data_IF_759943755412
#
_entry.id   IF_759943755412
#
_cell.length_a   1.000
_cell.length_b   1.000
_cell.length_c   1.000
_cell.angle_alpha   90.00
_cell.angle_beta   90.00
_cell.angle_gamma   90.00
#
_symmetry.space_group_name_H-M   'P 1'
#
loop_
_entity.id
_entity.type
_entity.pdbx_description
1 polymer ?
#
# COMPACT_ATOMS: atom_id res chain seq x y z
N UNK A 1 9.33 -29.08 30.27
CA UNK A 1 7.76 -29.25 30.49
C UNK A 1 7.61 -27.37 31.21
N UNK A 2 6.45 -27.23 30.64
CA UNK A 2 5.21 -28.23 29.92
C UNK A 2 4.26 -26.66 29.42
N UNK A 3 3.57 -27.51 28.32
CA UNK A 3 2.43 -26.78 27.54
C UNK A 3 0.89 -26.38 28.25
N UNK A 4 -0.08 -25.30 27.91
CA UNK A 4 -1.52 -25.78 27.77
C UNK A 4 -2.13 -24.41 27.70
N UNK A 5 -3.16 -24.33 26.76
CA UNK A 5 -4.20 -23.84 26.15
C UNK A 5 -5.30 -24.02 26.78
N UNK A 6 -6.00 -22.53 26.92
CA UNK A 6 -7.46 -22.64 27.20
C UNK A 6 -8.36 -21.28 26.85
N UNK A 7 -9.41 -21.31 25.86
CA UNK A 7 -10.33 -20.01 25.48
C UNK A 7 -11.09 -19.87 26.03
N UNK A 8 -12.20 -18.91 25.60
CA UNK A 8 -13.29 -18.69 26.02
C UNK A 8 -13.68 -17.17 25.64
N UNK A 9 -14.03 -16.31 24.93
CA UNK A 9 -15.70 -16.54 24.46
C UNK A 9 -16.41 -15.68 25.27
N UNK A 10 -17.14 -14.18 25.13
CA UNK A 10 -18.56 -14.22 25.19
C UNK A 10 -19.26 -12.60 25.86
N UNK A 11 -19.54 -11.72 24.81
CA UNK A 11 -20.63 -10.73 25.73
C UNK A 11 -21.98 -10.74 24.59
N UNK A 12 -23.01 -11.08 25.42
CA UNK A 12 -24.07 -11.29 25.14
C UNK A 12 -24.89 -11.59 26.45
N UNK A 13 -25.79 -10.91 26.80
CA UNK A 13 -26.94 -11.21 27.68
C UNK A 13 -27.19 -10.85 29.17
N UNK A 14 -28.18 -10.13 28.99
CA UNK A 14 -28.95 -9.57 30.95
C UNK A 14 -28.99 -10.47 31.52
N UNK A 15 -28.37 -10.36 32.69
CA UNK A 15 -29.78 -10.17 34.32
C UNK A 15 -29.05 -9.86 35.73
N UNK A 16 -29.85 -9.86 36.80
CA UNK A 16 -29.60 -9.36 37.57
C UNK A 16 -29.12 -9.94 39.39
N UNK A 17 -28.37 -8.46 39.66
CA UNK A 17 -28.18 -9.43 41.58
C UNK A 17 -26.82 -9.64 41.91
N UNK A 18 -26.65 -8.38 42.80
CA UNK A 18 -25.68 -8.54 43.92
C UNK A 18 -24.39 -8.94 44.38
N UNK A 19 -23.19 -8.10 45.40
CA UNK A 19 -22.26 -7.76 45.39
C UNK A 19 -21.14 -8.90 45.89
N UNK A 20 -20.01 -8.97 45.62
CA UNK A 20 -18.45 -9.04 46.31
C UNK A 20 -17.52 -9.28 45.67
N UNK A 21 -16.55 -8.55 45.71
CA UNK A 21 -15.18 -8.77 45.18
C UNK A 21 -13.94 -9.47 45.39
N UNK A 22 -13.61 -10.19 44.59
CA UNK A 22 -12.98 -11.06 44.25
C UNK A 22 -13.16 -12.59 43.53
N UNK A 23 -11.99 -13.28 42.51
CA UNK A 23 -10.71 -12.68 42.29
C UNK A 23 -10.70 -12.32 40.53
N UNK A 24 -9.28 -12.60 40.27
CA UNK A 24 -8.44 -12.97 38.77
C UNK A 24 -9.38 -13.63 38.15
N UNK A 25 -9.41 -13.92 36.51
CA UNK A 25 -8.04 -14.12 35.72
C UNK A 25 -8.63 -14.10 34.60
N UNK A 26 -7.61 -13.99 33.25
CA UNK A 26 -7.57 -14.11 32.36
C UNK A 26 -8.32 -14.79 31.16
N UNK A 27 -8.65 -14.02 29.76
CA UNK A 27 -9.11 -14.58 28.83
C UNK A 27 -8.32 -14.06 27.38
N UNK A 28 -8.07 -14.85 27.03
CA UNK A 28 -6.72 -14.23 25.38
C UNK A 28 -8.19 -13.55 25.03
N UNK A 29 -8.15 -12.06 24.49
CA UNK A 29 -8.33 -11.70 23.13
C UNK A 29 -7.25 -12.11 21.89
N UNK A 30 -7.83 -12.65 21.07
CA UNK A 30 -6.87 -13.06 20.26
C UNK A 30 -6.17 -11.76 19.23
N UNK A 31 -5.10 -11.77 19.00
CA UNK A 31 -4.50 -10.68 18.21
C UNK A 31 -5.50 -11.06 17.32
N UNK A 32 -6.95 -10.56 17.31
CA UNK A 32 -7.21 -9.74 15.98
C UNK A 32 -6.05 -8.58 16.02
N UNK A 33 -5.09 -8.27 15.42
CA UNK A 33 -4.88 -7.92 13.88
C UNK A 33 -6.55 -8.52 13.28
N UNK A 34 -7.14 -7.89 13.30
CA UNK A 34 -7.88 -6.99 12.80
C UNK A 34 -7.04 -6.92 11.56
N UNK A 35 -7.05 -7.61 10.88
CA UNK A 35 -7.10 -7.14 9.37
C UNK A 35 -7.46 -5.95 9.60
N UNK A 36 -6.14 -5.16 9.33
CA UNK A 36 -5.67 -3.80 9.21
C UNK A 36 -7.00 -2.68 8.93
N UNK A 37 -7.75 -2.32 9.48
CA UNK A 37 -9.10 -1.97 8.96
C UNK A 37 -9.39 -1.17 7.62
N UNK A 38 -9.66 -2.47 7.30
CA UNK A 38 -10.02 -2.12 5.87
C UNK A 38 -11.61 -1.82 5.85
N UNK A 39 -11.73 -0.40 6.15
CA UNK A 39 -13.30 -0.01 6.93
C UNK A 39 -12.91 1.93 7.37
N UNK A 40 -13.32 3.08 6.45
CA UNK A 40 -14.18 3.30 6.33
C UNK A 40 -14.50 4.14 4.56
N UNK A 41 -13.62 4.20 3.94
CA UNK A 41 -13.86 5.06 2.45
C UNK A 41 -13.66 4.11 1.35
N UNK A 42 -14.33 4.13 0.42
CA UNK A 42 -14.65 3.49 -0.75
C UNK A 42 -12.95 3.92 -1.61
N UNK A 43 -12.31 5.18 -0.95
CA UNK A 43 -10.86 4.88 -1.26
C UNK A 43 -9.61 4.18 -0.99
N UNK A 44 -9.85 3.62 0.56
CA UNK A 44 -9.00 2.85 0.90
C UNK A 44 -9.08 1.51 0.31
N UNK A 45 -10.47 1.21 0.30
CA UNK A 45 -10.55 0.11 -0.36
C UNK A 45 -10.14 -0.25 -2.08
N UNK A 46 -10.33 0.53 -2.41
CA UNK A 46 -9.31 0.59 -3.95
C UNK A 46 -8.33 0.79 -4.04
N UNK A 47 -7.97 1.74 -3.42
CA UNK A 47 -5.88 1.91 -3.18
C UNK A 47 -5.40 0.72 -3.07
N UNK A 48 -5.94 -0.17 -1.94
CA UNK A 48 -5.53 -1.72 -1.61
C UNK A 48 -5.68 -2.31 -2.49
N UNK A 49 -6.44 -2.01 -3.56
CA UNK A 49 -6.66 -3.11 -4.59
C UNK A 49 -5.81 -3.20 -5.76
N UNK A 50 -5.19 -1.94 -6.14
CA UNK A 50 -4.59 -1.28 -6.60
C UNK A 50 -3.51 -1.75 -6.31
N UNK A 51 -3.03 -1.67 -5.37
CA UNK A 51 -1.31 -2.36 -4.73
C UNK A 51 -1.21 -3.79 -4.45
N UNK A 52 -2.08 -4.74 -4.40
CA UNK A 52 -2.60 -6.65 -4.88
C UNK A 52 -2.27 -6.25 -6.30
N UNK A 53 -2.60 -5.83 -7.29
CA UNK A 53 -2.61 -6.17 -8.45
C UNK A 53 -1.20 -5.28 -9.36
N UNK A 54 -0.98 -4.44 -8.65
CA UNK A 54 0.69 -4.07 -8.90
C UNK A 54 1.45 -4.67 -8.70
N UNK A 55 1.50 -4.86 -6.82
CA UNK A 55 2.79 -6.50 -6.79
C UNK A 55 2.42 -7.58 -7.54
N UNK A 56 1.36 -8.18 -8.23
CA UNK A 56 0.90 -9.25 -8.95
C UNK A 56 1.66 -8.70 -10.38
N UNK A 57 1.13 -8.15 -10.76
CA UNK A 57 1.69 -7.18 -12.50
C UNK A 57 3.52 -7.36 -12.41
N UNK A 58 4.02 -6.53 -10.97
CA UNK A 58 5.01 -6.48 -11.28
C UNK A 58 6.28 -8.10 -10.85
N UNK A 59 5.37 -8.94 -10.33
CA UNK A 59 5.58 -10.46 -10.03
C UNK A 59 6.03 -11.37 -11.23
N UNK A 60 4.41 -11.27 -12.27
CA UNK A 60 4.52 -11.95 -13.26
C UNK A 60 5.11 -11.22 -14.70
N UNK A 61 5.32 -9.88 -14.42
CA UNK A 61 6.05 -9.21 -15.35
C UNK A 61 7.67 -9.43 -16.01
N UNK A 62 8.09 -10.09 -16.80
CA UNK A 62 9.77 -10.37 -17.03
C UNK A 62 9.81 -9.26 -17.81
N UNK A 63 9.03 -8.67 -19.26
CA UNK A 63 9.21 -8.41 -20.07
C UNK A 63 9.68 -6.82 -19.91
N UNK A 64 9.80 -5.84 -20.19
CA UNK A 64 10.39 -4.32 -20.07
C UNK A 64 9.57 -3.80 -21.11
N UNK A 65 9.50 -4.69 -22.17
CA UNK A 65 8.83 -3.30 -23.27
C UNK A 65 7.45 -3.50 -23.16
N UNK A 66 6.53 -4.73 -22.33
CA UNK A 66 5.32 -4.31 -22.02
C UNK A 66 5.30 -3.24 -20.33
N UNK A 67 6.25 -2.50 -19.97
CA UNK A 67 5.89 -2.05 -19.13
C UNK A 67 5.39 -0.73 -18.81
N UNK A 68 5.79 0.09 -20.34
CA UNK A 68 4.99 1.40 -20.45
C UNK A 68 3.30 1.10 -20.68
N UNK A 69 2.51 0.12 -21.17
CA UNK A 69 1.59 -0.23 -21.19
C UNK A 69 0.86 -0.41 -20.00
N UNK A 70 1.34 -1.57 -19.08
CA UNK A 70 1.08 -1.82 -17.34
C UNK A 70 0.96 -0.26 -17.25
N UNK A 71 1.92 0.33 -16.86
CA UNK A 71 1.99 2.01 -16.44
C UNK A 71 0.91 2.89 -16.53
N UNK A 72 0.92 2.97 -17.73
CA UNK A 72 -0.33 4.09 -18.37
C UNK A 72 -1.64 3.44 -17.72
N UNK A 73 -1.59 1.98 -17.97
CA UNK A 73 -3.13 1.31 -17.57
C UNK A 73 -3.35 1.54 -15.77
N UNK A 74 -1.87 1.67 -15.38
CA UNK A 74 -1.97 2.23 -14.00
C UNK A 74 -2.16 2.95 -13.36
N UNK A 75 -1.71 4.27 -14.01
CA UNK A 75 -2.07 5.57 -14.04
C UNK A 75 -3.42 6.00 -14.36
N UNK A 76 -4.35 5.41 -15.53
CA UNK A 76 -5.65 5.63 -15.68
C UNK A 76 -6.07 4.95 -14.39
N UNK A 77 -5.73 3.95 -13.86
CA UNK A 77 -7.08 3.56 -12.78
C UNK A 77 -6.35 3.70 -11.34
N UNK A 78 -5.42 4.64 -10.62
CA UNK A 78 -4.86 5.81 -10.06
C UNK A 78 -6.09 6.95 -9.78
N UNK A 79 -5.92 7.33 -11.33
CA UNK A 79 -6.95 8.47 -11.71
C UNK A 79 -8.15 8.54 -11.16
N UNK A 80 -8.93 7.09 -11.20
CA UNK A 80 -10.21 6.78 -11.41
C UNK A 80 -10.12 6.70 -10.28
N UNK A 81 -10.12 6.65 -9.04
CA UNK A 81 -10.20 6.25 -7.77
C UNK A 81 -10.54 8.10 -7.32
N UNK A 82 -11.48 8.30 -6.66
CA UNK A 82 -11.81 9.63 -6.12
C UNK A 82 -11.04 9.85 -4.66
N UNK A 83 -9.72 11.00 -4.75
CA UNK A 83 -9.22 10.80 -3.63
C UNK A 83 -9.78 11.98 -2.40
N UNK A 84 -9.78 11.43 -0.92
CA UNK A 84 -9.96 12.69 -0.12
C UNK A 84 -9.84 13.78 -0.72
N UNK A 85 -9.81 15.05 -0.16
CA UNK A 85 -9.26 16.26 -0.52
C UNK A 85 -8.44 16.56 -0.05
N UNK A 86 -8.32 16.09 1.61
CA UNK A 86 -6.68 16.14 1.94
C UNK A 86 -5.53 16.07 1.06
N UNK A 87 -5.73 14.20 0.42
CA UNK A 87 -4.28 13.97 -0.76
C UNK A 87 -4.92 13.95 -2.11
N UNK A 88 -5.99 14.54 -2.69
CA UNK A 88 -6.63 14.98 -4.11
C UNK A 88 -5.10 15.31 -4.85
N UNK A 89 -5.02 15.98 -4.42
CA UNK A 89 -3.41 17.01 -4.91
C UNK A 89 -2.65 16.12 -5.14
N UNK A 90 -2.15 15.49 -4.39
CA UNK A 90 -0.93 14.49 -4.53
C UNK A 90 -1.30 13.49 -4.68
N UNK A 91 -2.69 12.95 -4.87
CA UNK A 91 -2.80 11.45 -5.42
C UNK A 91 -2.89 11.61 -6.96
N UNK A 92 -3.36 13.05 -7.45
CA UNK A 92 -3.35 13.00 -8.84
C UNK A 92 -1.84 13.48 -9.32
N UNK A 93 -0.65 13.73 -8.57
CA UNK A 93 0.59 14.00 -8.74
C UNK A 93 1.26 12.96 -8.63
N UNK A 94 0.79 11.65 -8.06
CA UNK A 94 1.17 10.64 -8.34
C UNK A 94 0.92 9.04 -9.31
N UNK A 95 -0.38 10.18 -10.19
CA UNK A 95 -0.86 9.61 -11.22
C UNK A 95 -0.22 9.98 -12.52
N UNK A 96 -0.08 11.06 -12.27
CA UNK A 96 0.53 11.58 -13.25
C UNK A 96 2.18 11.53 -13.97
N UNK A 97 2.35 11.11 -12.42
CA UNK A 97 4.26 10.80 -12.09
C UNK A 97 4.14 9.31 -12.80
N UNK A 98 2.93 8.71 -12.63
CA UNK A 98 3.23 7.12 -13.63
C UNK A 98 2.78 6.97 -14.71
N UNK A 99 2.20 7.91 -15.11
CA UNK A 99 2.30 8.64 -16.85
C UNK A 99 3.52 9.06 -17.85
N UNK A 100 4.36 9.78 -16.62
CA UNK A 100 5.49 10.19 -16.97
C UNK A 100 6.78 9.12 -17.19
N UNK A 101 6.69 8.56 -16.41
CA UNK A 101 7.30 7.30 -15.97
C UNK A 101 7.15 6.18 -17.40
N UNK A 102 6.10 6.07 -17.47
CA UNK A 102 5.46 5.44 -18.29
C UNK A 102 6.25 5.98 -20.05
N UNK A 103 6.18 7.37 -20.11
CA UNK A 103 6.41 8.01 -21.90
C UNK A 103 7.95 8.06 -21.94
N UNK A 104 8.69 8.01 -20.23
CA UNK A 104 9.67 8.24 -20.05
C UNK A 104 10.42 6.31 -20.44
N UNK A 105 10.00 5.40 -20.38
CA UNK A 105 10.34 4.11 -20.83
C UNK A 105 9.78 3.58 -22.24
N UNK A 106 8.57 3.82 -23.08
CA UNK A 106 8.27 4.07 -24.01
C UNK A 106 9.19 4.94 -25.06
N UNK A 107 10.01 5.80 -24.69
CA UNK A 107 11.20 6.13 -25.12
C UNK A 107 12.72 5.77 -24.97
N UNK A 108 12.34 4.30 -24.55
CA UNK A 108 13.94 3.91 -24.56
C UNK A 108 14.42 3.04 -25.01
N UNK A 109 15.36 2.74 -25.90
CA UNK A 109 15.76 1.93 -27.08
C UNK A 109 16.43 0.52 -25.70
N UNK A 110 15.71 0.00 -25.29
CA UNK A 110 16.67 -1.33 -24.18
C UNK A 110 17.91 -2.17 -25.07
N UNK A 111 18.25 -1.57 -26.23
CA UNK A 111 19.32 -2.25 -27.11
C UNK A 111 20.10 -1.81 -26.46
N UNK A 112 20.46 -0.47 -26.45
CA UNK A 112 21.12 0.45 -25.87
C UNK A 112 22.07 0.58 -24.60
N UNK A 113 23.02 0.04 -24.63
CA UNK A 113 23.66 -0.45 -23.63
C UNK A 113 23.99 1.27 -22.03
N UNK A 114 23.36 2.38 -22.81
CA UNK A 114 23.18 3.83 -22.10
C UNK A 114 21.39 3.47 -21.65
N UNK A 115 21.00 2.57 -22.26
CA UNK A 115 19.21 2.76 -21.79
C UNK A 115 18.93 2.57 -20.59
N UNK A 116 19.26 2.40 -19.52
CA UNK A 116 19.28 2.91 -17.75
C UNK A 116 19.90 3.99 -17.58
N UNK A 117 21.05 4.34 -17.94
CA UNK A 117 21.66 5.68 -17.35
C UNK A 117 20.83 6.56 -17.86
N UNK A 118 19.85 6.85 -19.15
CA UNK A 118 19.13 7.55 -19.88
C UNK A 118 18.25 7.44 -18.91
N UNK A 119 17.14 6.97 -18.55
CA UNK A 119 16.24 6.61 -18.16
C UNK A 119 15.87 7.16 -16.46
N UNK A 120 17.19 6.29 -16.20
CA UNK A 120 17.49 7.68 -14.38
C UNK A 120 17.42 8.28 -14.58
N UNK A 121 18.56 9.41 -15.46
CA UNK A 121 18.41 10.84 -15.76
C UNK A 121 17.45 11.55 -15.77
N UNK A 122 16.51 10.84 -16.99
CA UNK A 122 14.88 11.24 -16.88
C UNK A 122 14.37 11.14 -16.60
N UNK A 123 14.27 10.15 -15.11
CA UNK A 123 13.27 10.11 -13.87
C UNK A 123 13.93 10.68 -12.36
N UNK A 124 15.28 10.99 -12.23
CA UNK A 124 15.74 12.12 -11.58
C UNK A 124 14.74 12.95 -10.86
N UNK A 125 14.27 13.93 -11.73
CA UNK A 125 13.74 15.07 -11.91
C UNK A 125 12.35 15.20 -10.99
N UNK A 126 12.22 13.42 -12.02
CA UNK A 126 10.35 13.19 -11.79
C UNK A 126 10.48 12.71 -10.17
N UNK A 127 11.29 11.95 -9.62
CA UNK A 127 11.11 11.59 -8.14
C UNK A 127 11.42 12.70 -7.51
N UNK A 128 12.12 13.29 -7.17
CA UNK A 128 12.33 14.82 -6.77
C UNK A 128 10.94 15.33 -6.23
N UNK A 129 9.91 15.85 -7.49
CA UNK A 129 8.88 16.11 -7.65
C UNK A 129 8.04 15.07 -6.97
N UNK A 130 7.90 13.87 -7.26
CA UNK A 130 7.03 13.32 -6.37
C UNK A 130 7.18 13.01 -5.04
N UNK A 131 7.99 13.18 -4.24
CA UNK A 131 8.97 12.86 -3.02
C UNK A 131 8.05 13.46 -2.16
N UNK A 132 7.67 14.53 -2.04
CA UNK A 132 5.91 14.85 -1.07
C UNK A 132 4.80 14.69 -1.04
N UNK A 133 4.21 14.05 -2.47
CA UNK A 133 3.55 13.40 -3.20
C UNK A 133 3.41 11.84 -2.27
N UNK A 134 4.29 11.43 -2.86
CA UNK A 134 4.44 9.99 -2.48
C UNK A 134 4.75 9.82 -0.93
N UNK A 135 5.18 10.58 -0.05
CA UNK A 135 5.47 10.51 1.08
C UNK A 135 3.95 11.24 2.27
N UNK A 136 3.19 11.98 1.77
CA UNK A 136 2.05 12.63 1.69
C UNK A 136 0.43 11.41 1.97
N UNK A 137 0.97 10.75 0.21
CA UNK A 137 0.04 9.59 0.15
C UNK A 137 0.16 8.53 1.10
N UNK A 138 1.34 7.72 1.14
CA UNK A 138 2.32 6.85 1.95
C UNK A 138 1.57 6.77 3.39
N UNK A 139 1.72 8.43 3.80
CA UNK A 139 1.20 8.70 5.20
C UNK A 139 -0.08 8.41 5.61
N UNK A 140 -0.74 9.03 4.49
CA UNK A 140 -2.38 8.81 4.77
C UNK A 140 -2.76 7.49 4.41
N UNK A 141 -2.47 6.84 3.88
CA UNK A 141 -2.61 5.61 3.40
C UNK A 141 -2.13 4.45 4.84
N UNK A 142 -1.25 4.52 5.35
CA UNK A 142 -0.71 4.09 6.60
C UNK A 142 -1.96 4.56 8.03
N UNK A 143 -1.87 5.55 8.02
CA UNK A 143 -2.23 6.13 9.11
C UNK A 143 -3.89 6.24 9.29
N UNK A 144 -4.96 6.77 8.00
CA UNK A 144 -5.94 6.40 8.00
C UNK A 144 -6.66 5.08 7.20
N UNK A 145 -5.87 4.37 6.29
CA UNK A 145 -6.29 3.30 5.96
C UNK A 145 -5.81 2.18 6.52
N UNK A 146 -5.15 2.45 7.53
CA UNK A 146 -4.13 1.18 8.05
C UNK A 146 -3.17 -0.05 6.55
N UNK A 147 -2.72 0.60 6.08
CA UNK A 147 -1.87 0.11 4.83
C UNK A 147 -0.58 0.81 4.46
N UNK A 148 0.03 -0.26 5.09
CA UNK A 148 1.83 0.19 4.96
C UNK A 148 2.29 -0.05 3.52
N UNK A 149 2.82 0.82 2.29
CA UNK A 149 3.31 1.16 1.24
C UNK A 149 4.57 1.14 1.38
N UNK A 150 5.24 0.70 2.24
CA UNK A 150 6.45 0.23 3.18
C UNK A 150 7.12 -0.54 2.70
N UNK A 151 6.47 -1.25 2.95
CA UNK A 151 6.81 -3.25 3.15
C UNK A 151 7.37 -3.55 1.52
N UNK A 152 7.51 -2.64 0.51
CA UNK A 152 8.85 -3.17 -0.24
C UNK A 152 10.02 -2.79 0.42
N UNK A 153 10.58 -4.09 0.83
CA UNK A 153 12.05 -3.37 1.67
C UNK A 153 13.27 -3.08 0.30
N UNK A 154 13.34 -2.03 0.34
CA UNK A 154 14.54 -1.41 -0.51
C UNK A 154 15.65 -2.74 -0.16
N UNK A 155 15.93 -3.34 -1.52
CA UNK A 155 16.56 -4.16 -1.79
C UNK A 155 17.82 -3.92 -0.88
N UNK A 156 18.04 -4.72 0.01
CA UNK A 156 19.72 -3.98 0.96
C UNK A 156 20.33 -4.08 0.33
N UNK A 157 21.49 -3.08 0.51
CA UNK A 157 22.48 -3.75 -0.54
C UNK A 157 23.51 -4.67 0.32
N UNK A 158 23.35 -6.01 -0.31
CA UNK A 158 24.44 -6.84 0.27
C UNK A 158 25.72 -6.13 0.02
N UNK A 159 26.21 -6.25 1.10
CA UNK A 159 27.57 -5.88 1.36
C UNK A 159 28.66 -7.03 1.46
#
# INVERSE_FOLDING_TARGET
MAAALVLLTACGGSDESDAASGPSTSASASATRTTGGAAGSEFCTEAASIQERLEATVTEQSDPTQLPAILDEAAQEIRAIEAPDEIAADWSALADGVQQFSAAIAGIDFNDPNALATLEQKLTPLQQQLDSASTNVSTYLRDECGIDVDSTEPAAPTS
#
